data_IF_499162310815
#
_entry.id   IF_499162310815
#
_cell.length_a   1.000
_cell.length_b   1.000
_cell.length_c   1.000
_cell.angle_alpha   90.00
_cell.angle_beta   90.00
_cell.angle_gamma   90.00
#
_symmetry.space_group_name_H-M   'P 1'
#
loop_
_entity.id
_entity.type
_entity.pdbx_description
1 polymer ?
#
# COMPACT_ATOMS: atom_id res chain seq x y z
N UNK A 1 18.33 12.89 0.90
CA UNK A 1 17.61 12.93 2.36
C UNK A 1 16.65 11.82 2.51
N UNK A 2 16.81 11.47 3.74
CA UNK A 2 15.37 10.58 4.33
C UNK A 2 14.07 10.94 3.53
N UNK A 3 12.79 10.23 3.12
CA UNK A 3 11.52 10.52 3.19
C UNK A 3 11.04 9.57 4.32
N UNK A 4 10.24 10.37 5.15
CA UNK A 4 9.50 9.20 5.75
C UNK A 4 7.12 10.01 5.18
N UNK A 5 6.95 8.39 5.32
CA UNK A 5 5.99 8.63 5.07
C UNK A 5 4.59 7.48 5.88
N UNK A 6 3.53 7.90 6.25
CA UNK A 6 2.67 7.37 6.47
C UNK A 6 1.68 6.49 5.18
N UNK A 7 1.40 5.57 5.28
CA UNK A 7 0.70 4.63 3.94
C UNK A 7 -0.77 4.27 4.97
N UNK A 8 -2.00 5.07 4.65
CA UNK A 8 -3.01 4.68 4.54
C UNK A 8 -3.68 3.48 3.73
N UNK A 9 -3.96 2.38 4.07
CA UNK A 9 -4.87 1.29 3.16
C UNK A 9 -6.25 1.26 3.51
N UNK A 10 -6.86 1.73 2.87
CA UNK A 10 -8.65 2.00 2.73
C UNK A 10 -9.74 0.83 2.00
N UNK A 11 -10.42 0.30 2.67
CA UNK A 11 -11.42 -0.80 2.24
C UNK A 11 -12.61 -0.25 1.56
N UNK A 12 -13.05 -0.13 0.62
CA UNK A 12 -14.37 0.15 -0.13
C UNK A 12 -15.55 -0.50 0.25
N UNK A 13 -16.52 -0.16 0.78
CA UNK A 13 -18.09 -1.00 0.99
C UNK A 13 -18.79 0.14 0.13
N UNK A 14 -20.04 -0.91 -0.35
CA UNK A 14 -21.31 -0.20 -0.90
C UNK A 14 -22.67 -0.22 0.25
N UNK A 15 -22.58 1.07 0.88
CA UNK A 15 -23.47 1.27 1.87
C UNK A 15 -25.27 1.09 1.12
N UNK A 16 -25.97 0.45 1.54
CA UNK A 16 -27.36 0.34 0.93
C UNK A 16 -27.88 1.81 1.03
N UNK A 17 -28.65 2.26 -0.39
CA UNK A 17 -29.04 3.56 -0.54
C UNK A 17 -28.01 4.66 -0.37
N UNK A 18 -26.40 4.63 -0.48
CA UNK A 18 -25.73 5.72 -0.22
C UNK A 18 -24.39 5.01 -1.17
N UNK A 19 -23.89 6.11 -1.72
CA UNK A 19 -22.81 5.43 -2.66
C UNK A 19 -21.32 4.67 -2.08
N UNK A 20 -20.16 4.69 -2.72
CA UNK A 20 -18.93 3.75 -1.93
C UNK A 20 -18.52 4.61 -0.50
N UNK A 21 -18.35 3.94 -0.02
CA UNK A 21 -17.47 4.41 1.06
C UNK A 21 -16.38 3.87 1.63
N UNK A 22 -15.13 4.53 1.98
CA UNK A 22 -14.09 4.04 2.44
C UNK A 22 -13.97 4.19 3.86
N UNK A 23 -13.41 2.77 4.38
CA UNK A 23 -12.73 2.59 6.00
C UNK A 23 -11.59 2.43 5.93
N UNK A 24 -10.84 3.23 6.73
CA UNK A 24 -9.37 3.44 6.83
C UNK A 24 -8.73 1.45 7.80
N UNK A 25 -8.51 0.54 7.11
CA UNK A 25 -8.70 -0.56 7.59
C UNK A 25 -7.37 -0.76 8.60
N UNK A 26 -6.05 -0.42 7.67
CA UNK A 26 -4.81 -0.32 7.81
C UNK A 26 -3.80 0.95 7.75
N UNK A 27 -2.44 0.74 8.95
CA UNK A 27 -1.65 2.16 8.48
C UNK A 27 -0.39 1.30 8.82
N UNK A 28 0.53 1.88 7.61
CA UNK A 28 1.62 1.61 7.34
C UNK A 28 2.78 2.93 7.68
N UNK A 29 3.78 2.79 8.30
CA UNK A 29 4.79 3.38 8.26
C UNK A 29 6.54 3.58 7.53
N UNK A 30 6.50 4.15 6.32
CA UNK A 30 7.83 4.12 5.48
C UNK A 30 8.82 4.57 5.74
N UNK A 31 10.32 4.47 5.78
CA UNK A 31 11.53 5.06 5.65
C UNK A 31 12.09 4.56 4.55
N UNK A 32 12.17 6.06 3.52
CA UNK A 32 13.06 5.54 2.84
C UNK A 32 13.91 6.76 1.91
N UNK A 33 14.77 6.93 1.17
CA UNK A 33 15.64 7.52 1.00
C UNK A 33 15.09 7.95 -0.73
N UNK A 34 13.68 8.72 -0.83
CA UNK A 34 13.43 9.54 -2.37
C UNK A 34 12.55 10.14 -2.10
N UNK A 35 11.81 10.37 -3.26
CA UNK A 35 10.70 12.04 -3.22
C UNK A 35 9.22 10.85 -3.81
N UNK A 36 8.49 11.33 -3.50
CA UNK A 36 6.94 10.93 -3.70
C UNK A 36 6.71 10.36 -5.17
N UNK A 37 7.54 10.55 -6.58
CA UNK A 37 7.62 10.23 -7.36
C UNK A 37 8.14 8.67 -7.71
N UNK A 38 9.20 8.60 -6.38
CA UNK A 38 9.73 6.51 -6.15
C UNK A 38 8.44 6.19 -5.39
N UNK A 39 7.77 6.75 -4.87
CA UNK A 39 6.74 5.50 -3.49
C UNK A 39 5.70 4.88 -4.26
N UNK A 40 4.87 6.08 -5.57
CA UNK A 40 3.67 5.23 -6.04
C UNK A 40 4.33 4.07 -7.20
N UNK A 41 5.53 4.23 -7.54
CA UNK A 41 6.03 3.05 -8.42
C UNK A 41 6.42 1.83 -7.25
N UNK A 42 6.76 2.38 -5.99
CA UNK A 42 7.02 0.95 -5.00
C UNK A 42 5.52 0.37 -4.98
N UNK A 43 4.37 1.53 -4.35
CA UNK A 43 3.22 1.00 -3.62
C UNK A 43 2.62 -0.07 -5.12
N UNK A 44 2.83 0.40 -6.23
CA UNK A 44 2.30 -0.19 -7.33
C UNK A 44 2.92 -1.48 -7.92
N UNK A 45 4.10 -2.11 -7.80
CA UNK A 45 4.82 -3.17 -7.36
C UNK A 45 4.71 -3.74 -6.28
N UNK A 46 4.18 -3.84 -4.86
CA UNK A 46 4.20 -3.80 -3.97
C UNK A 46 3.25 -4.60 -3.89
N UNK A 47 1.42 -3.80 -4.10
CA UNK A 47 0.07 -4.04 -4.86
C UNK A 47 -0.06 -4.99 -5.90
N UNK A 48 0.52 -5.25 -6.63
CA UNK A 48 0.87 -6.14 -7.88
C UNK A 48 1.49 -7.32 -6.92
N UNK A 49 2.04 -7.44 -6.44
CA UNK A 49 3.14 -9.01 -5.80
C UNK A 49 1.91 -8.93 -5.10
N UNK A 50 1.35 -8.39 -4.11
CA UNK A 50 0.66 -8.75 -2.88
C UNK A 50 -0.66 -9.37 -3.54
N UNK A 51 -1.26 -8.90 -4.47
CA UNK A 51 -2.37 -9.30 -5.80
C UNK A 51 -1.97 -10.93 -6.03
N UNK A 52 -1.00 -11.00 -6.51
CA UNK A 52 -0.32 -12.41 -6.93
C UNK A 52 -0.42 -13.00 -5.80
N UNK A 53 0.36 -12.59 -4.97
CA UNK A 53 0.79 -14.00 -3.38
C UNK A 53 -1.00 -14.35 -3.03
N UNK A 54 -1.77 -13.17 -2.65
CA UNK A 54 -3.29 -13.93 -1.98
C UNK A 54 -3.91 -14.86 -4.13
N UNK A 55 -3.94 -14.11 -4.98
CA UNK A 55 -4.43 -15.09 -5.82
C UNK A 55 -3.52 -16.80 -6.49
N UNK A 56 -1.99 -16.76 -6.11
CA UNK A 56 -1.61 -17.83 -6.08
C UNK A 56 -1.98 -18.71 -4.95
N UNK A 57 -2.34 -17.83 -3.23
CA UNK A 57 -2.63 -18.96 -2.29
C UNK A 57 -4.26 -19.49 -2.23
N UNK A 58 -4.90 -18.79 -2.79
CA UNK A 58 -6.50 -19.21 -3.67
C UNK A 58 -7.19 -18.71 -2.77
N UNK A 59 -6.35 -16.99 -2.24
CA UNK A 59 -7.81 -16.59 -1.82
C UNK A 59 -7.41 -15.26 -2.56
N UNK A 60 -8.06 -14.61 -3.25
CA UNK A 60 -8.60 -13.58 -4.48
C UNK A 60 -9.15 -13.02 -3.63
N UNK A 61 -10.47 -13.25 -3.14
CA UNK A 61 -11.16 -12.74 -2.49
C UNK A 61 -10.91 -11.86 -0.97
N UNK A 62 -10.15 -12.19 -0.40
CA UNK A 62 -9.17 -11.37 0.66
C UNK A 62 -8.77 -10.21 0.43
N UNK A 63 -8.78 -9.51 -0.59
CA UNK A 63 -8.13 -7.83 -1.12
C UNK A 63 -8.65 -7.26 -0.34
N UNK A 64 -8.71 -7.56 1.23
CA UNK A 64 -8.88 -6.43 2.06
C UNK A 64 -7.50 -5.48 3.07
N UNK A 65 -8.29 -4.51 3.14
CA UNK A 65 -6.50 -3.68 3.75
C UNK A 65 -5.86 -4.11 5.31
N UNK A 66 -6.76 -4.98 5.47
CA UNK A 66 -5.61 -5.58 6.96
C UNK A 66 -4.64 -6.76 5.89
N UNK A 67 -5.09 -7.76 5.47
CA UNK A 67 -4.44 -8.53 4.46
C UNK A 67 -3.40 -7.87 3.71
N UNK A 68 -4.06 -7.06 2.87
CA UNK A 68 -3.20 -6.14 1.80
C UNK A 68 -1.64 -5.53 2.56
N UNK A 69 -2.10 -5.08 3.76
CA UNK A 69 -1.24 -4.72 4.65
C UNK A 69 -0.58 -5.67 5.05
N UNK A 70 -0.73 -6.61 5.54
CA UNK A 70 0.39 -7.87 6.28
C UNK A 70 1.36 -8.25 5.15
N UNK A 71 0.58 -8.94 3.78
CA UNK A 71 0.69 -9.38 2.88
C UNK A 71 2.33 -8.28 2.26
N UNK A 72 1.86 -7.46 2.23
CA UNK A 72 3.10 -5.99 1.75
C UNK A 72 4.34 -5.68 2.54
N UNK A 73 3.70 -6.20 4.35
CA UNK A 73 4.98 -6.20 4.99
C UNK A 73 5.72 -7.16 4.75
N UNK A 74 5.47 -8.54 4.42
CA UNK A 74 5.65 -9.39 4.85
C UNK A 74 6.73 -9.83 3.43
N UNK A 75 6.30 -8.84 2.10
CA UNK A 75 7.09 -9.04 0.97
C UNK A 75 7.90 -8.32 0.72
N UNK A 76 8.16 -7.28 2.20
CA UNK A 76 9.15 -6.29 1.93
C UNK A 76 10.35 -6.36 3.15
N UNK A 77 9.87 -7.69 3.58
CA UNK A 77 11.09 -8.45 4.60
C UNK A 77 11.95 -9.11 3.93
N UNK A 78 11.86 -9.26 2.42
CA UNK A 78 13.00 -10.43 1.31
C UNK A 78 12.83 -11.70 1.81
N UNK A 79 12.12 -11.87 3.25
CA UNK A 79 12.37 -13.65 3.44
C UNK A 79 11.36 -14.35 2.55
N UNK A 80 10.20 -13.95 1.69
CA UNK A 80 9.37 -14.91 0.27
C UNK A 80 10.26 -14.99 -0.82
N UNK A 81 10.58 -16.92 -0.52
CA UNK A 81 11.09 -17.15 -2.00
C UNK A 81 10.00 -17.39 -2.68
N UNK A 82 10.06 -15.82 -3.74
CA UNK A 82 9.50 -15.34 -4.91
C UNK A 82 10.60 -16.29 -6.01
N UNK A 83 10.57 -17.16 -6.76
CA UNK A 83 11.79 -17.79 -7.62
C UNK A 83 12.30 -16.82 -8.91
N UNK A 84 13.13 -16.20 -8.81
CA UNK A 84 13.76 -15.45 -9.65
C UNK A 84 13.48 -13.70 -9.58
N UNK A 85 13.67 -13.30 -8.47
CA UNK A 85 14.35 -11.42 -8.32
C UNK A 85 15.07 -11.25 -7.29
N UNK A 86 16.67 -10.87 -8.17
CA UNK A 86 17.95 -10.61 -6.48
C UNK A 86 16.89 -9.44 -5.77
N UNK A 87 17.76 -9.70 -4.27
CA UNK A 87 17.21 -9.71 -3.22
C UNK A 87 16.88 -7.80 -3.49
N UNK A 88 15.54 -7.40 -3.36
CA UNK A 88 14.92 -5.78 -3.02
C UNK A 88 15.44 -5.20 -1.77
N UNK A 89 16.82 -5.38 -1.73
CA UNK A 89 17.92 -4.64 -0.73
C UNK A 89 18.00 -5.10 0.75
N UNK A 90 19.45 -4.63 0.63
CA UNK A 90 20.41 -4.65 2.18
C UNK A 90 19.15 -4.45 3.20
N UNK A 91 20.33 -4.77 4.67
CA UNK A 91 19.69 -4.24 6.08
C UNK A 91 18.05 -5.12 6.65
N UNK A 92 18.19 -5.76 7.70
CA UNK A 92 17.29 -6.06 8.88
C UNK A 92 16.00 -5.41 9.22
N UNK A 93 16.13 -4.60 7.96
CA UNK A 93 14.39 -3.65 8.57
C UNK A 93 13.37 -3.57 7.51
N UNK A 94 12.06 -3.86 7.61
CA UNK A 94 10.80 -4.05 6.71
C UNK A 94 11.00 -2.58 6.30
N UNK A 95 10.95 -2.82 4.94
CA UNK A 95 10.60 -1.63 4.11
C UNK A 95 8.97 -0.94 4.77
N UNK A 96 8.40 -1.61 4.88
CA UNK A 96 7.08 -0.96 5.29
C UNK A 96 6.78 -1.69 6.82
N UNK A 97 6.35 -0.85 7.83
CA UNK A 97 6.58 -1.39 9.01
C UNK A 97 5.06 -1.10 9.37
N UNK A 98 4.19 -2.05 10.27
CA UNK A 98 2.69 -1.59 10.91
C UNK A 98 3.11 -0.38 11.74
N UNK A 99 1.69 0.46 11.77
CA UNK A 99 1.37 1.64 12.41
C UNK A 99 0.13 1.58 13.36
N UNK A 100 -0.03 2.03 14.27
CA UNK A 100 -1.16 2.27 15.29
C UNK A 100 -1.70 4.00 15.10
N UNK A 101 -0.94 4.71 14.38
CA UNK A 101 -1.07 6.44 14.56
C UNK A 101 0.10 6.68 13.18
N UNK A 102 -1.03 8.08 13.01
CA UNK A 102 -0.58 8.84 11.76
C UNK A 102 1.41 9.40 13.00
N UNK A 103 2.34 9.25 12.15
CA UNK A 103 3.79 9.92 12.72
C UNK A 103 3.67 11.79 12.72
N UNK A 104 4.14 12.08 13.63
CA UNK A 104 3.89 13.97 12.70
C UNK A 104 5.50 14.00 12.51
N UNK A 105 6.33 13.57 12.14
CA UNK A 105 7.67 13.75 11.33
C UNK A 105 7.71 13.53 9.83
N UNK A 106 6.21 13.19 9.47
CA UNK A 106 6.15 12.87 7.82
C UNK A 106 6.37 13.82 6.77
N UNK A 107 6.63 13.68 6.00
CA UNK A 107 7.07 14.67 4.53
C UNK A 107 5.60 14.38 3.97
N UNK A 108 4.83 13.28 3.74
CA UNK A 108 4.05 13.04 3.05
C UNK A 108 3.12 11.59 3.45
N UNK A 109 1.87 11.29 3.20
CA UNK A 109 0.65 10.94 3.55
C UNK A 109 0.22 10.11 2.29
N UNK A 110 0.54 9.15 1.97
CA UNK A 110 -0.20 8.22 0.75
C UNK A 110 -1.47 7.31 1.23
N UNK A 111 -2.51 7.43 0.54
CA UNK A 111 -3.90 6.54 0.45
C UNK A 111 -3.54 5.80 -0.75
N UNK A 112 -4.15 4.48 -0.18
CA UNK A 112 -4.54 3.46 -0.88
C UNK A 112 -5.58 2.71 -0.60
N UNK A 113 -6.92 3.24 -1.93
CA UNK A 113 -8.19 2.53 -1.69
C UNK A 113 -8.42 1.98 -2.33
N UNK A 114 -8.67 0.06 -2.02
CA UNK A 114 -8.79 -0.82 -2.44
C UNK A 114 -10.29 -1.04 -3.06
N UNK A 115 -9.96 -1.13 -4.45
CA UNK A 115 -11.47 -2.00 -4.43
C UNK A 115 -11.55 -3.21 -4.91
N UNK A 116 -12.53 -3.47 -5.70
CA UNK A 116 -12.90 -4.97 -5.60
C UNK A 116 -12.13 -5.38 -6.80
N UNK A 117 -11.97 -7.14 -6.75
CA UNK A 117 -11.12 -7.95 -7.81
C UNK A 117 -9.83 -7.26 -7.71
N UNK A 118 -8.94 -6.91 -6.98
CA UNK A 118 -7.72 -6.53 -7.06
C UNK A 118 -7.29 -4.86 -7.81
N UNK A 119 -8.18 -4.39 -7.88
CA UNK A 119 -8.37 -2.71 -8.27
C UNK A 119 -8.22 -1.84 -7.11
N UNK A 120 -7.49 -0.78 -7.41
CA UNK A 120 -6.85 0.24 -6.06
C UNK A 120 -6.71 1.55 -6.49
N UNK A 121 -6.76 2.29 -6.23
CA UNK A 121 -6.52 3.84 -6.21
C UNK A 121 -5.32 4.25 -5.17
N UNK A 122 -4.45 5.26 -5.89
CA UNK A 122 -3.56 5.65 -5.06
C UNK A 122 -3.55 7.54 -4.83
N UNK A 123 -3.54 8.09 -3.43
CA UNK A 123 -3.31 9.18 -3.44
C UNK A 123 -2.34 9.98 -2.50
N UNK A 124 -1.36 11.09 -2.93
CA UNK A 124 -0.82 11.38 -1.74
C UNK A 124 -0.76 13.11 -1.59
N UNK A 125 -0.72 13.14 -0.31
CA UNK A 125 -0.73 14.45 0.39
C UNK A 125 0.79 14.93 1.08
N UNK A 126 1.11 16.34 1.24
CA UNK A 126 1.80 16.48 2.35
C UNK A 126 0.48 16.60 3.29
N UNK A 127 1.70 16.82 4.28
CA UNK A 127 0.24 16.88 6.04
C UNK A 127 -0.77 18.32 5.95
N UNK A 128 -0.08 19.43 5.57
CA UNK A 128 -0.55 20.69 5.31
C UNK A 128 -1.67 21.00 3.88
N UNK A 129 -1.77 20.18 3.07
CA UNK A 129 -2.23 19.75 1.81
C UNK A 129 -3.35 19.45 1.97
N UNK A 130 -4.14 19.80 0.58
CA UNK A 130 -5.21 18.68 0.05
C UNK A 130 -5.07 17.63 -0.66
N UNK A 131 -5.51 16.31 -0.62
CA UNK A 131 -5.36 14.90 -1.54
C UNK A 131 -5.16 15.41 -2.96
N UNK A 132 -3.84 15.20 -3.46
CA UNK A 132 -3.45 15.21 -5.06
C UNK A 132 -3.76 13.72 -5.26
N UNK A 133 -4.79 13.23 -6.39
CA UNK A 133 -4.94 11.97 -6.96
C UNK A 133 -3.99 11.89 -7.91
N UNK A 134 -2.75 10.46 -7.83
CA UNK A 134 -1.33 9.97 -8.35
C UNK A 134 -1.89 9.27 -9.94
N UNK A 135 -2.96 8.40 -9.54
CA UNK A 135 -3.39 7.18 -10.34
C UNK A 135 -4.68 7.05 -10.43
N UNK A 136 -5.50 6.04 -11.22
CA UNK A 136 -6.69 5.20 -11.00
C UNK A 136 -6.23 4.34 -11.86
N UNK A 137 -5.68 3.18 -11.14
CA UNK A 137 -5.12 2.08 -12.06
C UNK A 137 -6.05 1.25 -11.79
N UNK A 138 -7.20 0.73 -12.79
CA UNK A 138 -8.13 -0.49 -13.46
C UNK A 138 -7.37 -1.60 -13.69
N UNK A 139 -6.64 -2.24 -13.16
CA UNK A 139 -6.27 -3.49 -13.06
C UNK A 139 -6.28 -4.10 -14.66
N UNK A 140 -6.46 -3.56 -15.40
CA UNK A 140 -7.46 -4.08 -16.87
C UNK A 140 -6.92 -5.44 -16.89
N UNK A 141 -7.93 -6.73 -17.28
CA UNK A 141 -7.55 -8.08 -16.76
C UNK A 141 -6.95 -8.74 -17.79
#
# INVERSE_FOLDING_TARGET
>A
MSTRCNIEIHDTFNVLGGGEQEYLGALLYHHSDGYPGFMDKKLHKFLKATYKYLEKAGHPYWWDSERVAAVMILLSTGDYEAPTQPALHSFDVPQFQPSLKLHDDIDYIWKVVLKLKGQYEIYYRRPSENWTKVDLIGLEQ
#
